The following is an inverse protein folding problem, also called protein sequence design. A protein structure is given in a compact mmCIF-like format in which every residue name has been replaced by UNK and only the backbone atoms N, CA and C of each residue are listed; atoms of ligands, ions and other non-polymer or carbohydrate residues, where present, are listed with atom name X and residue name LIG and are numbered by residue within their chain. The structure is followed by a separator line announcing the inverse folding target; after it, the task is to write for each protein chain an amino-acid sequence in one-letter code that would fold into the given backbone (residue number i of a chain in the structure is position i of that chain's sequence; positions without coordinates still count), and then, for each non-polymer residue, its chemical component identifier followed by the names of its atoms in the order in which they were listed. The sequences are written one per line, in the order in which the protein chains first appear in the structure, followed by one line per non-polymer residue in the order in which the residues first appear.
data_IF_950413250429
#
_entry.id   IF_950413250429
#
_cell.length_a   1.000
_cell.length_b   1.000
_cell.length_c   1.000
_cell.angle_alpha   90.00
_cell.angle_beta   90.00
_cell.angle_gamma   90.00
#
_symmetry.space_group_name_H-M   'P 1'
#
loop_
_entity.id
_entity.type
_entity.pdbx_description
1 polymer ?
#
# COMPACT_ATOMS: atom_id res chain seq x y z
N UNK A 1 4.89 7.69 -3.60
CA UNK A 1 4.65 8.09 -2.12
C UNK A 1 5.48 8.47 -1.06
N UNK A 2 6.67 7.00 -1.07
CA UNK A 2 7.56 6.68 -0.39
C UNK A 2 8.45 8.31 -0.63
N UNK A 3 9.20 8.16 -1.93
CA UNK A 3 9.97 9.65 -2.22
C UNK A 3 9.33 10.90 -1.87
N UNK A 4 7.84 11.47 -1.52
CA UNK A 4 7.45 12.46 -1.62
C UNK A 4 7.63 12.47 0.39
N UNK A 5 7.34 11.61 0.59
CA UNK A 5 7.35 11.36 2.46
C UNK A 5 8.49 11.20 3.54
N UNK A 6 9.39 10.50 2.46
CA UNK A 6 11.04 10.24 3.27
C UNK A 6 11.84 11.60 3.12
N UNK A 7 12.21 11.87 1.51
CA UNK A 7 12.84 12.47 1.15
C UNK A 7 12.52 14.14 1.38
N UNK A 8 11.83 14.45 1.83
CA UNK A 8 11.48 15.94 2.48
C UNK A 8 11.24 16.79 1.19
N UNK A 9 11.76 17.90 0.65
CA UNK A 9 11.58 18.66 0.12
C UNK A 9 12.05 17.72 -1.41
N UNK A 10 13.38 17.02 -1.21
CA UNK A 10 13.76 16.79 -2.44
C UNK A 10 12.86 15.39 -3.28
N UNK A 11 11.78 14.97 -2.14
CA UNK A 11 10.94 13.90 -2.33
C UNK A 11 9.58 14.50 -3.74
N UNK A 12 9.33 15.93 -3.15
CA UNK A 12 8.89 16.46 -4.08
C UNK A 12 8.91 16.91 -5.08
N UNK A 13 10.15 17.38 -5.00
CA UNK A 13 11.02 17.78 -7.04
C UNK A 13 10.98 16.76 -7.29
N UNK A 14 11.85 15.30 -7.05
CA UNK A 14 11.53 14.30 -7.73
C UNK A 14 10.43 13.67 -7.96
N UNK A 15 8.69 13.87 -7.24
CA UNK A 15 7.55 13.71 -7.62
C UNK A 15 7.14 14.55 -8.93
N UNK A 16 7.36 15.81 -8.67
CA UNK A 16 7.15 16.62 -9.99
C UNK A 16 8.01 16.31 -11.07
N UNK A 17 8.91 16.09 -11.28
CA UNK A 17 10.18 16.56 -12.25
C UNK A 17 9.17 14.64 -12.67
N UNK A 18 9.11 13.60 -12.24
CA UNK A 18 8.09 12.00 -12.42
C UNK A 18 7.22 12.55 -13.44
N UNK A 19 6.41 13.75 -12.92
CA UNK A 19 5.36 13.74 -13.45
C UNK A 19 5.07 14.80 -15.34
N UNK A 20 6.38 15.76 -14.78
CA UNK A 20 6.89 16.26 -15.96
C UNK A 20 7.06 15.66 -17.22
N UNK A 21 8.40 15.01 -17.23
CA UNK A 21 8.61 13.60 -17.78
C UNK A 21 7.42 12.61 -18.14
N UNK A 22 6.79 12.31 -17.35
CA UNK A 22 5.45 11.34 -18.53
C UNK A 22 4.88 12.33 -19.02
N UNK A 23 4.35 13.12 -18.85
CA UNK A 23 3.81 14.35 -19.48
C UNK A 23 4.55 14.91 -20.68
N UNK A 24 5.30 14.83 -20.91
CA UNK A 24 6.62 15.60 -21.73
C UNK A 24 6.79 13.95 -23.04
N UNK A 25 6.72 12.48 -22.45
CA UNK A 25 6.92 11.58 -23.00
C UNK A 25 5.39 10.95 -23.28
N UNK A 26 4.35 11.99 -23.41
CA UNK A 26 2.91 11.50 -24.03
C UNK A 26 2.12 10.68 -23.18
N UNK A 27 2.59 10.23 -21.64
CA UNK A 27 2.14 9.69 -21.11
C UNK A 27 0.27 10.64 -20.51
N UNK A 28 -0.55 9.49 -20.08
CA UNK A 28 -1.61 10.51 -19.44
C UNK A 28 -2.12 10.42 -18.59
N UNK A 29 -1.85 8.77 -18.09
CA UNK A 29 -1.92 8.10 -16.38
C UNK A 29 -0.67 7.15 -15.93
N UNK A 30 -0.89 7.61 -14.48
CA UNK A 30 0.45 6.99 -13.73
C UNK A 30 -0.69 6.76 -13.00
N UNK A 31 -0.06 5.05 -12.60
CA UNK A 31 -0.51 4.06 -11.32
C UNK A 31 0.37 3.90 -10.14
N UNK A 32 -0.24 4.45 -9.36
CA UNK A 32 0.67 4.28 -8.18
C UNK A 32 -0.02 3.81 -6.93
N UNK A 33 1.25 3.37 -5.79
CA UNK A 33 1.05 2.86 -4.29
C UNK A 33 0.33 3.88 -3.16
N UNK A 34 -0.92 3.65 -2.46
CA UNK A 34 -1.11 4.69 -2.19
C UNK A 34 -1.26 4.53 -0.38
N UNK A 35 -0.13 2.79 -0.18
CA UNK A 35 0.53 2.51 1.11
C UNK A 35 1.44 2.33 0.88
N UNK A 36 2.13 2.47 2.32
CA UNK A 36 3.41 2.79 2.57
C UNK A 36 4.43 1.66 3.28
N UNK A 37 5.13 1.01 2.75
CA UNK A 37 6.08 -0.01 2.91
C UNK A 37 6.63 -0.58 4.49
N UNK A 38 7.15 -1.47 4.61
CA UNK A 38 7.91 -1.98 5.39
C UNK A 38 8.39 -1.36 6.99
N UNK A 39 8.53 0.04 6.82
CA UNK A 39 8.93 0.69 8.15
C UNK A 39 7.75 1.54 8.77
N UNK A 40 7.75 1.10 10.39
CA UNK A 40 6.48 1.88 11.06
C UNK A 40 6.62 3.43 10.55
N UNK A 41 7.61 3.70 10.77
CA UNK A 41 7.57 5.54 10.35
C UNK A 41 7.05 5.89 9.66
N UNK A 42 7.27 5.10 8.44
CA UNK A 42 6.84 5.45 6.74
C UNK A 42 5.09 4.53 6.62
N UNK A 43 4.94 4.13 7.85
CA UNK A 43 3.44 2.99 7.12
C UNK A 43 2.15 4.35 7.09
N UNK A 44 1.14 4.10 6.04
CA UNK A 44 0.30 5.29 5.90
C UNK A 44 -0.67 4.89 7.40
N UNK A 45 -0.97 3.90 7.73
CA UNK A 45 -2.18 3.36 8.71
C UNK A 45 -1.10 2.61 9.99
N UNK A 46 -1.08 3.02 10.71
CA UNK A 46 -0.26 2.49 12.26
C UNK A 46 -0.99 2.01 12.56
N UNK A 47 -2.61 1.99 13.14
CA UNK A 47 -3.34 1.31 13.66
C UNK A 47 -4.43 0.87 12.85
N UNK A 48 -5.70 0.34 13.35
CA UNK A 48 -7.20 0.59 13.14
C UNK A 48 -7.65 2.02 13.46
N UNK A 49 -7.62 2.70 11.84
CA UNK A 49 -8.16 4.45 11.87
C UNK A 49 -7.34 5.04 12.23
N UNK A 50 -6.03 4.57 12.93
CA UNK A 50 -4.69 5.37 12.81
C UNK A 50 -4.19 6.16 11.94
N UNK A 51 -4.28 6.84 11.41
CA UNK A 51 -2.97 7.46 10.04
C UNK A 51 -2.36 8.25 10.11
N UNK A 52 -0.84 8.30 9.24
CA UNK A 52 -0.09 9.18 9.42
C UNK A 52 0.07 10.18 8.71
N UNK A 53 -0.23 11.58 9.11
CA UNK A 53 -0.44 12.54 8.32
C UNK A 53 0.37 13.06 7.15
N UNK A 54 1.46 12.38 8.09
CA UNK A 54 3.09 13.15 7.11
C UNK A 54 2.82 12.35 5.48
N UNK A 55 2.75 11.23 6.20
CA UNK A 55 2.72 9.95 4.65
C UNK A 55 1.27 10.19 3.97
N UNK A 56 0.17 10.67 4.66
CA UNK A 56 -0.67 11.37 3.79
C UNK A 56 -0.82 12.68 3.33
N UNK A 57 -0.25 13.58 3.79
CA UNK A 57 0.30 14.47 2.66
C UNK A 57 1.07 14.52 2.01
N UNK A 58 1.88 13.59 1.92
CA UNK A 58 3.15 13.17 0.41
C UNK A 58 1.96 12.39 -0.53
N UNK A 59 0.84 11.74 0.15
CA UNK A 59 0.33 10.99 -1.13
C UNK A 59 -0.69 12.99 -1.75
N UNK A 60 -1.15 13.43 -0.90
CA UNK A 60 -1.62 14.57 -1.29
C UNK A 60 -1.09 15.47 -1.85
N UNK A 61 0.27 15.58 -1.92
CA UNK A 61 1.14 16.09 -3.15
C UNK A 61 1.36 15.65 -4.25
N UNK A 62 1.53 13.97 -4.28
CA UNK A 62 0.97 13.38 -5.80
C UNK A 62 0.45 13.68 -6.75
N UNK A 63 -0.66 13.98 -6.11
CA UNK A 63 -2.35 13.63 -6.84
C UNK A 63 -2.33 15.50 -7.21
N UNK A 64 -1.55 16.45 -6.47
CA UNK A 64 -1.47 18.17 -6.54
C UNK A 64 -0.40 17.82 -7.86
N UNK A 65 0.81 17.61 -7.71
CA UNK A 65 1.54 17.51 -8.55
C UNK A 65 1.34 16.67 -10.17
N UNK A 66 0.15 15.72 -9.95
CA UNK A 66 -0.42 14.91 -11.44
C UNK A 66 -1.33 15.81 -11.83
N UNK A 67 -2.03 16.39 -11.15
CA UNK A 67 -3.43 17.45 -11.72
C UNK A 67 -2.40 18.35 -12.42
N UNK A 68 -1.23 19.42 -11.67
CA UNK A 68 -0.72 20.62 -12.49
C UNK A 68 -0.16 20.13 -14.13
N UNK A 69 0.02 18.70 -13.72
CA UNK A 69 1.01 18.13 -15.39
C UNK A 69 -0.18 17.53 -16.45
N UNK A 70 -1.25 17.47 -16.12
CA UNK A 70 -2.43 17.04 -16.29
C UNK A 70 -2.59 15.48 -16.75
N UNK A 71 -1.64 15.51 -15.56
CA UNK A 71 -1.70 13.42 -15.35
C UNK A 71 -2.49 12.99 -14.86
N UNK A 72 -3.24 11.64 -15.09
CA UNK A 72 -4.71 11.52 -13.92
C UNK A 72 -3.41 10.11 -13.14
N UNK A 73 -4.15 9.55 -12.13
CA UNK A 73 -3.68 8.36 -11.27
C UNK A 73 -4.87 7.43 -10.64
N UNK A 74 -4.22 6.28 -11.17
CA UNK A 74 -4.37 5.04 -10.45
C UNK A 74 -3.92 4.77 -9.37
N UNK A 75 -5.13 5.03 -8.21
CA UNK A 75 -4.55 4.64 -6.87
C UNK A 75 -4.74 3.58 -6.50
N UNK A 76 -3.62 2.29 -6.00
CA UNK A 76 -3.37 1.53 -5.03
C UNK A 76 -4.13 1.80 -3.90
N UNK A 77 -5.15 1.31 -3.19
CA UNK A 77 -4.97 1.55 -1.72
C UNK A 77 -4.75 0.58 -0.65
N UNK A 78 -4.25 -0.52 -1.21
CA UNK A 78 -3.54 -1.66 -0.47
C UNK A 78 -2.58 -2.81 -1.26
N UNK A 79 -1.81 -4.02 -0.78
CA UNK A 79 -0.73 -4.68 -1.45
C UNK A 79 -1.81 -6.13 -0.59
N UNK A 80 -2.01 -7.14 -1.65
CA UNK A 80 -2.42 -8.90 -1.09
C UNK A 80 -1.09 -9.03 -0.79
N UNK A 81 -0.12 -9.05 -1.69
CA UNK A 81 0.86 -9.91 -1.08
C UNK A 81 1.88 -9.66 -0.13
N UNK A 82 2.00 -9.82 0.39
CA UNK A 82 3.81 -9.50 0.76
C UNK A 82 4.91 -10.24 0.53
N UNK A 83 5.96 -9.51 0.32
CA UNK A 83 7.10 -10.29 -0.03
C UNK A 83 8.12 -9.80 1.23
N UNK A 84 7.85 -10.18 2.30
CA UNK A 84 8.15 -10.31 4.15
C UNK A 84 9.17 -11.13 4.39
N UNK A 85 8.98 -12.17 3.56
CA UNK A 85 10.78 -13.15 4.15
C UNK A 85 11.31 -13.01 2.48
N UNK A 86 12.43 -11.81 2.12
CA UNK A 86 14.18 -12.02 2.33
C UNK A 86 14.09 -12.73 3.41
N UNK A 87 14.72 -14.04 3.14
CA UNK A 87 15.61 -14.39 4.64
C UNK A 87 16.92 -13.54 4.15
N UNK A 88 17.04 -12.53 5.30
CA UNK A 88 18.79 -12.40 5.33
C UNK A 88 20.02 -13.25 4.66
N UNK A 89 19.51 -13.50 3.96
CA UNK A 89 21.13 -14.34 3.44
C UNK A 89 22.20 -14.37 3.62
N UNK A 90 23.24 -14.81 4.04
CA UNK A 90 24.21 -13.84 4.63
C UNK A 90 24.83 -13.98 3.45
N UNK A 91 25.91 -12.84 3.58
CA UNK A 91 26.17 -12.43 2.27
C UNK A 91 27.34 -13.40 1.92
N UNK A 92 28.06 -14.53 2.58
CA UNK A 92 28.69 -15.64 2.39
C UNK A 92 28.49 -17.00 1.33
N UNK A 93 27.59 -17.01 0.61
CA UNK A 93 27.37 -17.70 -0.25
C UNK A 93 27.02 -17.22 -1.86
N UNK A 94 28.18 -16.58 -2.64
CA UNK A 94 27.99 -16.04 -3.69
C UNK A 94 28.15 -17.22 -5.09
N UNK A 95 28.31 -18.76 -4.76
CA UNK A 95 28.36 -19.77 -5.26
C UNK A 95 26.66 -19.89 -6.20
N UNK A 96 25.37 -19.74 -5.22
CA UNK A 96 24.37 -19.78 -5.54
C UNK A 96 23.58 -19.09 -6.56
N UNK A 97 23.37 -18.83 -7.88
CA UNK A 97 22.44 -17.85 -9.20
C UNK A 97 21.81 -17.05 -8.33
N UNK A 98 22.63 -16.05 -9.12
CA UNK A 98 22.41 -14.50 -8.74
C UNK A 98 20.89 -13.86 -9.19
N UNK A 99 19.96 -14.90 -9.54
CA UNK A 99 18.87 -14.52 -9.52
C UNK A 99 17.95 -14.47 -8.65
N UNK A 100 17.62 -13.82 -7.74
CA UNK A 100 16.61 -13.67 -6.29
C UNK A 100 15.12 -14.78 -7.36
N UNK A 101 15.32 -15.91 -6.16
CA UNK A 101 14.09 -16.49 -6.24
C UNK A 101 13.51 -15.95 -5.60
N UNK A 102 12.19 -15.30 -6.06
CA UNK A 102 11.30 -14.98 -5.71
C UNK A 102 10.12 -16.47 -4.69
N UNK A 103 10.64 -16.61 -4.05
CA UNK A 103 9.71 -18.31 -3.71
C UNK A 103 8.54 -17.31 -2.69
N UNK A 104 7.44 -17.79 -3.58
CA UNK A 104 5.97 -17.64 -2.90
C UNK A 104 6.04 -18.51 -2.25
N UNK A 105 5.98 -18.09 -0.51
CA UNK A 105 5.74 -19.02 0.45
C UNK A 105 4.42 -19.73 0.02
N UNK A 106 4.65 -21.07 -0.64
CA UNK A 106 3.50 -22.13 -0.77
C UNK A 106 2.99 -22.34 0.41
N UNK A 107 1.52 -22.29 0.86
CA UNK A 107 1.41 -22.61 2.03
C UNK A 107 0.87 -21.82 3.17
N UNK A 108 -0.35 -21.64 3.79
CA UNK A 108 -1.12 -21.10 5.51
C UNK A 108 -0.12 -20.88 6.50
N UNK A 109 1.08 -20.30 6.31
CA UNK A 109 2.06 -19.87 7.66
C UNK A 109 0.63 -19.12 8.27
N UNK A 110 1.68 -19.26 9.51
CA UNK A 110 0.84 -18.94 10.97
C UNK A 110 1.48 -17.70 11.24
N UNK A 111 0.89 -16.46 10.39
CA UNK A 111 1.15 -14.91 10.47
C UNK A 111 1.71 -14.79 11.82
N UNK A 112 3.08 -14.24 11.94
CA UNK A 112 4.11 -13.50 12.75
C UNK A 112 3.25 -12.96 13.68
N UNK A 113 3.42 -12.84 15.16
CA UNK A 113 2.42 -12.00 15.80
C UNK A 113 2.74 -10.42 16.12
N UNK A 114 4.10 -10.17 15.81
CA UNK A 114 4.61 -9.01 15.55
C UNK A 114 3.87 -7.98 14.27
N UNK A 115 2.86 -6.97 15.38
CA UNK A 115 2.44 -6.36 14.44
C UNK A 115 3.30 -4.81 13.31
N UNK A 116 4.51 -5.36 13.95
CA UNK A 116 5.71 -4.10 13.52
C UNK A 116 6.04 -4.38 12.06
N UNK A 117 5.90 -5.24 11.69
CA UNK A 117 6.88 -6.17 10.70
C UNK A 117 5.47 -6.19 9.19
N UNK A 118 4.49 -5.98 9.94
CA UNK A 118 3.18 -6.48 8.81
C UNK A 118 3.08 -5.23 7.75
N UNK A 119 3.06 -5.84 6.53
CA UNK A 119 2.21 -4.70 5.60
C UNK A 119 1.05 -5.39 4.54
N UNK A 120 0.24 -4.72 3.77
CA UNK A 120 -0.56 -5.29 2.90
C UNK A 120 -1.76 -5.50 3.63
N UNK A 121 -2.38 -6.66 3.51
CA UNK A 121 -3.72 -7.14 4.18
C UNK A 121 -3.24 -7.92 5.31
N UNK A 122 -1.85 -8.19 5.47
CA UNK A 122 -1.88 -8.71 7.08
C UNK A 122 -1.45 -8.06 7.90
N UNK A 123 -1.06 -6.62 8.18
CA UNK A 123 -1.39 -5.83 8.82
C UNK A 123 -3.06 -5.95 9.94
N UNK A 124 -4.35 -5.96 8.90
CA UNK A 124 -5.28 -6.23 9.48
C UNK A 124 -5.55 -7.21 10.09
N UNK A 125 -5.08 -8.67 9.53
CA UNK A 125 -5.18 -9.84 9.94
C UNK A 125 -4.32 -9.69 11.27
N UNK A 126 -3.28 -9.66 11.10
CA UNK A 126 -2.72 -9.18 12.97
C UNK A 126 -3.33 -8.40 13.70
N UNK A 127 -3.99 -7.25 13.70
CA UNK A 127 -4.46 -6.41 14.38
C UNK A 127 -5.97 -7.35 15.05
N UNK A 128 -6.71 -8.06 14.02
CA UNK A 128 -7.80 -8.44 14.64
C UNK A 128 -7.05 -10.33 15.27
N UNK A 129 -6.14 -10.59 14.79
CA UNK A 129 -5.69 -11.89 15.58
C UNK A 129 -5.23 -11.39 17.21
N UNK A 130 -4.46 -10.37 17.13
CA UNK A 130 -4.18 -10.09 18.77
C UNK A 130 -5.47 -9.21 19.07
N UNK A 131 -6.35 -8.89 18.27
CA UNK A 131 -7.81 -9.15 19.29
C UNK A 131 -8.86 -9.82 20.05
N UNK A 132 -8.79 -10.65 18.91
CA UNK A 132 -9.71 -11.97 18.70
C UNK A 132 -8.64 -13.28 19.66
N UNK A 133 -7.49 -13.03 19.71
CA UNK A 133 -7.09 -14.32 20.01
C UNK A 133 -6.78 -15.39 19.58
N UNK A 134 -7.49 -15.53 18.51
CA UNK A 134 -7.11 -16.42 17.06
C UNK A 134 -6.28 -16.34 16.30
N UNK A 135 -6.35 -17.52 15.66
CA UNK A 135 -4.90 -18.13 14.77
C UNK A 135 -5.89 -17.83 13.27
N UNK A 136 -5.62 -16.54 12.86
CA UNK A 136 -6.46 -15.71 11.35
C UNK A 136 -4.76 -16.07 9.82
N UNK A 137 -5.53 -16.43 8.80
CA UNK A 137 -4.83 -16.65 7.74
C UNK A 137 -4.63 -15.66 7.06
N UNK A 138 -4.46 -15.44 5.71
CA UNK A 138 -4.13 -14.87 4.53
C UNK A 138 -6.26 -15.31 4.03
N UNK A 139 -6.51 -16.07 3.79
CA UNK A 139 -8.08 -16.12 3.23
C UNK A 139 -9.13 -15.74 4.32
N UNK A 140 -8.71 -15.74 5.65
CA UNK A 140 -9.50 -15.13 6.40
C UNK A 140 -9.84 -13.82 6.33
N UNK A 141 -8.95 -12.92 5.14
CA UNK A 141 -9.51 -11.35 5.07
C UNK A 141 -10.56 -11.63 4.04
N UNK A 142 -10.83 -12.39 3.62
CA UNK A 142 -12.34 -12.33 2.23
C UNK A 142 -13.74 -12.76 3.43
N UNK A 143 -13.41 -13.63 4.05
CA UNK A 143 -14.60 -14.32 4.87
C UNK A 143 -15.05 -13.79 6.30
N UNK A 144 -13.79 -13.34 7.25
CA UNK A 144 -13.74 -12.73 8.56
C UNK A 144 -14.59 -11.34 8.45
N UNK A 145 -15.78 -10.60 9.16
CA UNK A 145 -16.70 -9.48 9.39
C UNK A 145 -15.51 -8.90 9.83
N UNK A 146 -14.69 -8.89 10.52
CA UNK A 146 -14.23 -7.62 11.16
C UNK A 146 -13.43 -7.31 10.05
N UNK A 147 -12.51 -8.24 9.54
CA UNK A 147 -11.44 -7.62 8.82
C UNK A 147 -11.84 -6.83 7.58
N UNK A 148 -12.69 -7.32 6.92
CA UNK A 148 -13.82 -6.65 5.66
C UNK A 148 -13.70 -5.34 6.17
N UNK A 149 -14.81 -5.33 7.57
CA UNK A 149 -15.38 -4.31 8.30
C UNK A 149 -13.93 -3.23 8.24
N UNK A 150 -13.10 -3.58 8.45
CA UNK A 150 -11.87 -2.35 8.75
C UNK A 150 -10.94 -2.10 7.36
N UNK A 151 -10.96 -3.20 6.67
CA UNK A 151 -10.49 -2.68 5.07
C UNK A 151 -11.82 -1.59 4.59
N UNK A 152 -13.08 -1.95 4.72
CA UNK A 152 -13.93 -1.32 4.15
C UNK A 152 -13.96 0.67 4.99
N UNK A 153 -13.41 0.84 5.80
CA UNK A 153 -13.12 1.74 6.78
C UNK A 153 -12.09 2.82 6.29
N UNK A 154 -11.10 1.90 5.92
CA UNK A 154 -9.85 2.24 5.13
C UNK A 154 -10.40 2.90 4.01
N UNK A 155 -10.50 2.30 3.02
CA UNK A 155 -11.37 2.73 1.70
C UNK A 155 -12.16 3.72 1.83
N UNK A 156 -13.16 3.76 2.76
CA UNK A 156 -13.89 5.16 2.94
C UNK A 156 -13.41 6.26 3.49
N UNK A 157 -12.48 6.10 4.07
CA UNK A 157 -11.32 7.18 4.85
C UNK A 157 -10.97 8.13 3.79
N UNK A 158 -9.87 6.79 2.68
CA UNK A 158 -8.97 7.43 1.99
C UNK A 158 -9.99 7.98 0.76
N UNK A 159 -11.08 8.01 0.41
CA UNK A 159 -12.06 8.33 -0.45
C UNK A 159 -12.68 9.24 -0.42
N UNK A 160 -13.20 9.51 1.14
CA UNK A 160 -13.78 10.77 1.86
C UNK A 160 -12.36 11.81 2.15
N UNK A 161 -11.19 11.43 2.28
CA UNK A 161 -9.77 12.63 2.33
C UNK A 161 -9.88 13.90 1.51
N UNK A 162 -10.36 14.75 2.15
CA UNK A 162 -9.37 16.37 1.49
C UNK A 162 -8.20 16.46 1.29
N UNK A 163 -7.72 16.28 0.33
CA UNK A 163 -6.29 16.63 0.05
C UNK A 163 -6.05 18.19 0.71
N UNK A 164 -4.94 18.09 1.79
CA UNK A 164 -4.39 19.15 1.97
C UNK A 164 -3.70 20.58 1.45
N UNK A 165 -3.06 19.76 0.26
CA UNK A 165 -2.42 20.65 -0.52
C UNK A 165 -3.41 21.60 -1.62
N UNK A 166 -4.39 20.92 -2.55
CA UNK A 166 -5.52 21.45 -3.35
C UNK A 166 -7.33 21.33 -2.70
N UNK A 167 -7.29 21.12 -1.39
CA UNK A 167 -8.72 21.05 -0.57
C UNK A 167 -9.60 20.04 -1.53
N UNK A 168 -9.33 19.60 -2.37
CA UNK A 168 -10.47 18.71 -3.30
C UNK A 168 -10.48 17.42 -2.49
N UNK A 169 -11.47 16.86 -2.22
CA UNK A 169 -11.45 15.24 -1.72
C UNK A 169 -11.22 14.38 -2.96
N UNK A 170 -10.80 13.36 -2.44
CA UNK A 170 -10.28 12.17 -3.20
C UNK A 170 -11.17 11.83 -4.63
N UNK A 171 -12.40 11.47 -4.15
CA UNK A 171 -13.55 10.66 -5.10
C UNK A 171 -13.94 11.81 -5.77
N UNK A 172 -13.60 12.81 -5.57
CA UNK A 172 -14.74 14.23 -6.08
C UNK A 172 -13.42 15.18 -6.98
N UNK A 173 -12.14 14.38 -7.05
CA UNK A 173 -10.57 15.13 -7.64
C UNK A 173 -10.61 13.94 -9.53
N UNK A 174 -10.75 15.16 -10.07
CA UNK A 174 -10.66 14.67 -11.36
C UNK A 174 -9.21 13.99 -11.53
N UNK A 175 -8.31 13.88 -11.23
CA UNK A 175 -7.42 13.68 -10.93
C UNK A 175 -7.10 12.23 -10.44
N UNK A 176 -7.74 11.97 -9.51
CA UNK A 176 -8.03 10.30 -9.19
C UNK A 176 -8.72 9.57 -10.61
N UNK A 177 -8.37 8.38 -11.48
CA UNK A 177 -8.75 8.51 -12.11
C UNK A 177 -9.69 6.90 -12.17
N UNK A 178 -8.79 6.15 -11.31
CA UNK A 178 -9.56 5.14 -10.26
C UNK A 178 -8.43 4.42 -9.53
N UNK A 179 -9.38 3.79 -9.07
CA UNK A 179 -8.79 3.39 -7.69
C UNK A 179 -9.16 1.53 -7.58
N UNK A 180 -7.57 1.41 -7.54
CA UNK A 180 -7.74 -0.62 -7.19
C UNK A 180 -7.65 -0.45 -6.00
N UNK A 181 -8.68 -1.40 -5.68
CA UNK A 181 -8.85 -1.75 -3.73
C UNK A 181 -7.72 -2.43 -3.16
N UNK A 182 -7.14 -3.47 -3.87
CA UNK A 182 -6.14 -4.30 -3.78
C UNK A 182 -5.10 -4.53 -4.86
N UNK A 183 -4.00 -4.33 -4.74
CA UNK A 183 -2.87 -5.10 -5.45
C UNK A 183 -2.37 -6.82 -5.74
N UNK A 184 -2.80 -7.38 -7.10
CA UNK A 184 -2.82 -8.97 -6.59
C UNK A 184 -3.50 -9.71 -6.00
N UNK A 185 -4.66 -9.61 -5.65
CA UNK A 185 -5.70 -10.35 -4.84
C UNK A 185 -5.16 -11.62 -5.35
N UNK A 186 -5.58 -12.43 -4.13
CA UNK A 186 -5.36 -13.87 -4.43
C UNK A 186 -6.53 -14.49 -3.06
N UNK A 187 -6.94 -15.91 -3.48
CA UNK A 187 -7.39 -16.56 -2.44
C UNK A 187 -7.98 -18.05 -2.56
N UNK A 188 -6.95 -18.52 -2.02
CA UNK A 188 -6.20 -20.44 -2.17
C UNK A 188 -7.92 -20.98 -1.49
N UNK A 189 -8.22 -20.62 -0.85
CA UNK A 189 -9.58 -21.33 -0.81
C UNK A 189 -10.79 -21.03 -1.30
N UNK A 190 -11.30 -19.85 -1.87
CA UNK A 190 -12.45 -19.57 -2.60
C UNK A 190 -12.57 -19.95 -3.17
N UNK A 191 -13.79 -20.92 -3.71
CA UNK A 191 -14.13 -21.40 -4.90
C UNK A 191 -13.95 -23.09 -4.51
N UNK A 192 -13.48 -23.44 -3.51
CA UNK A 192 -13.20 -25.06 -3.71
C UNK A 192 -14.46 -26.04 -3.04
N UNK A 193 -15.80 -25.13 -3.02
CA UNK A 193 -16.99 -25.55 -2.37
C UNK A 193 -17.60 -26.36 -3.61
#
# INVERSE_FOLDING_TARGET
MEAAGDWGPVGKLMVRDIMRQAKENGLSVVRTFGFAGRLKKNALMTAPGEYNEKMLAALDEVLDQASKHDIRVVLVLENYCEHTHLPSLPLTDLSADPRPRLRFSEGNTAVDKDPTHANGIEKYIRWEAAKSGKNLTTDDFWTNKNLREMYKDHVKFMLTRKNSVNGRVYKDDPTLFSVNLLNEPRCEECGKD
#
